data_IF_838518706522
#
_entry.id   IF_838518706522
#
_cell.length_a   1.000
_cell.length_b   1.000
_cell.length_c   1.000
_cell.angle_alpha   90.00
_cell.angle_beta   90.00
_cell.angle_gamma   90.00
#
_symmetry.space_group_name_H-M   'P 1'
#
loop_
_entity.id
_entity.type
_entity.pdbx_description
1 polymer ?
#
# COMPACT_ATOMS: atom_id res chain seq x y z
N UNK A 1 -12.72 12.34 30.30
CA UNK A 1 -11.68 12.18 29.86
C UNK A 1 -10.73 12.48 30.90
N UNK A 2 -9.88 11.39 31.36
CA UNK A 2 -8.64 11.89 32.23
C UNK A 2 -8.12 13.65 31.86
N UNK A 3 -8.19 14.20 32.55
CA UNK A 3 -7.35 15.85 32.19
C UNK A 3 -6.25 15.53 33.12
N UNK A 4 -5.15 16.27 32.31
CA UNK A 4 -3.57 16.73 32.89
C UNK A 4 -3.29 17.89 32.36
N UNK A 5 -2.94 18.43 33.69
CA UNK A 5 -2.46 19.75 33.21
C UNK A 5 -1.82 20.04 31.37
N UNK A 6 -2.28 21.09 30.44
CA UNK A 6 -2.23 20.88 29.12
C UNK A 6 -2.28 19.99 28.73
N UNK A 7 -3.23 18.48 28.42
CA UNK A 7 -3.67 17.91 27.78
C UNK A 7 -4.72 16.73 28.15
N UNK A 8 -5.43 16.08 27.03
CA UNK A 8 -6.54 15.14 27.40
C UNK A 8 -5.96 13.65 26.80
N UNK A 9 -6.43 12.64 27.43
CA UNK A 9 -6.71 11.61 26.79
C UNK A 9 -7.83 11.47 26.01
N UNK A 10 -7.57 10.56 25.03
CA UNK A 10 -8.73 10.05 24.29
C UNK A 10 -8.22 8.72 23.77
N UNK A 11 -9.31 7.26 24.10
CA UNK A 11 -9.08 6.09 23.75
C UNK A 11 -8.89 5.68 22.43
N UNK A 12 -8.35 4.91 22.01
CA UNK A 12 -8.69 4.47 20.58
C UNK A 12 -9.93 4.08 20.00
N UNK A 13 -10.43 4.79 18.68
CA UNK A 13 -11.47 4.12 18.30
C UNK A 13 -11.21 1.99 18.05
N UNK A 14 -12.23 1.48 17.65
CA UNK A 14 -12.63 0.11 17.80
C UNK A 14 -11.52 -0.03 16.28
N UNK A 15 -11.52 0.86 15.37
CA UNK A 15 -10.85 1.19 13.73
C UNK A 15 -9.55 1.41 14.26
N UNK A 16 -9.21 2.36 14.91
CA UNK A 16 -7.28 2.20 15.44
C UNK A 16 -6.97 1.07 16.27
N UNK A 17 -7.95 0.73 17.25
CA UNK A 17 -7.45 -0.91 17.84
C UNK A 17 -7.21 -1.51 16.45
N UNK A 18 -7.84 -2.18 15.19
CA UNK A 18 -8.04 -3.04 14.91
C UNK A 18 -6.95 -2.75 13.97
N UNK A 19 -6.18 -1.55 13.62
CA UNK A 19 -4.99 -1.14 12.55
C UNK A 19 -3.72 -1.46 13.68
N UNK A 20 -3.85 -1.20 14.89
CA UNK A 20 -3.16 -1.14 15.57
C UNK A 20 -2.23 -2.77 16.01
N UNK A 21 -3.51 -3.82 15.69
CA UNK A 21 -3.24 -5.16 15.87
C UNK A 21 -2.82 -5.65 14.43
N UNK A 22 -3.54 -5.39 13.38
CA UNK A 22 -2.82 -5.98 12.17
C UNK A 22 -0.91 -5.10 12.27
N UNK A 23 -1.01 -4.09 12.43
CA UNK A 23 0.29 -3.35 12.15
C UNK A 23 1.27 -4.02 13.01
N UNK A 24 0.75 -4.02 13.82
CA UNK A 24 1.72 -5.36 15.23
C UNK A 24 1.99 -6.28 14.57
N UNK A 25 1.24 -7.27 14.25
CA UNK A 25 1.37 -8.52 13.30
C UNK A 25 2.46 -8.48 12.10
N UNK A 26 2.42 -7.07 11.84
CA UNK A 26 3.26 -6.69 10.25
C UNK A 26 4.94 -6.79 10.70
N UNK A 27 4.73 -6.21 11.88
CA UNK A 27 6.32 -5.71 12.51
C UNK A 27 7.06 -6.93 13.11
N UNK A 28 6.17 -8.03 13.32
CA UNK A 28 6.92 -9.19 13.47
C UNK A 28 7.75 -9.97 12.39
N UNK A 29 7.59 -10.02 11.40
CA UNK A 29 8.17 -10.00 9.71
C UNK A 29 9.79 -9.82 9.95
N UNK A 30 10.80 -10.29 9.58
CA UNK A 30 12.03 -9.70 9.15
C UNK A 30 12.07 -9.38 8.28
N UNK A 31 11.77 -7.67 8.15
CA UNK A 31 11.99 -7.24 6.78
C UNK A 31 13.05 -6.55 6.47
N UNK A 32 13.86 -6.59 5.36
CA UNK A 32 15.06 -5.38 4.94
C UNK A 32 14.30 -4.77 4.26
N UNK A 33 14.67 -3.61 4.25
CA UNK A 33 13.98 -2.18 4.22
C UNK A 33 15.14 -1.52 2.68
N UNK A 34 14.77 -1.40 1.61
CA UNK A 34 15.84 -0.70 0.11
C UNK A 34 15.11 1.06 0.11
N UNK A 35 16.15 1.34 -0.33
CA UNK A 35 15.80 2.87 -1.16
C UNK A 35 16.37 2.40 -2.37
N UNK A 36 15.21 2.85 -3.06
CA UNK A 36 15.65 2.90 -4.70
C UNK A 36 15.10 4.50 -5.02
N UNK A 37 15.44 4.77 -5.89
CA UNK A 37 15.53 5.80 -7.03
C UNK A 37 15.18 5.23 -8.70
N UNK A 38 13.84 6.06 -9.22
CA UNK A 38 13.49 5.84 -10.43
C UNK A 38 13.54 7.16 -11.08
N UNK A 39 13.78 7.05 -11.87
CA UNK A 39 13.69 8.26 -13.34
C UNK A 39 12.38 8.25 -13.89
N UNK A 40 11.20 8.80 -13.42
CA UNK A 40 9.99 8.94 -13.94
C UNK A 40 9.46 9.84 -15.04
N UNK A 41 10.61 10.63 -15.67
CA UNK A 41 10.03 11.63 -16.86
C UNK A 41 9.21 11.32 -17.89
N UNK A 42 10.04 10.29 -18.22
CA UNK A 42 9.22 9.59 -19.74
C UNK A 42 8.60 9.05 -19.59
N UNK A 43 7.50 8.11 -18.13
CA UNK A 43 6.77 7.84 -18.11
C UNK A 43 5.50 9.40 -17.65
N UNK A 44 6.12 10.25 -17.11
CA UNK A 44 5.10 10.80 -16.65
C UNK A 44 4.62 12.15 -18.68
N UNK A 45 5.45 12.36 -19.05
CA UNK A 45 5.56 12.59 -20.63
C UNK A 45 4.87 12.03 -21.33
N UNK A 46 4.55 10.64 -21.40
CA UNK A 46 3.57 9.38 -22.11
C UNK A 46 2.27 9.73 -21.51
N UNK A 47 2.07 9.59 -20.27
CA UNK A 47 0.57 9.93 -19.67
C UNK A 47 0.10 11.14 -20.17
N UNK A 48 0.58 12.00 -20.01
CA UNK A 48 0.43 13.95 -20.32
C UNK A 48 0.17 13.89 -21.79
N UNK A 49 1.12 13.20 -22.92
CA UNK A 49 0.45 13.09 -24.22
C UNK A 49 -0.67 12.22 -24.17
N UNK A 50 -1.24 11.11 -23.56
CA UNK A 50 -2.26 10.35 -23.63
C UNK A 50 -3.35 11.37 -23.24
N UNK A 51 -3.18 11.90 -22.39
CA UNK A 51 -4.40 13.08 -21.53
C UNK A 51 -4.75 13.46 -23.23
N UNK A 52 -3.44 14.58 -23.28
CA UNK A 52 -3.87 15.63 -24.52
C UNK A 52 -4.38 14.74 -25.96
N UNK A 53 -4.34 13.85 -26.65
CA UNK A 53 -4.51 12.90 -27.34
C UNK A 53 -5.66 12.73 -27.45
N UNK A 54 -6.15 11.82 -26.39
CA UNK A 54 -7.22 10.85 -25.91
C UNK A 54 -8.54 12.19 -25.38
N UNK A 55 -7.85 12.92 -24.15
CA UNK A 55 -9.15 13.49 -23.28
C UNK A 55 -9.19 12.78 -22.29
N UNK A 56 -8.72 11.77 -22.14
CA UNK A 56 -8.55 10.60 -20.93
C UNK A 56 -7.72 10.61 -20.15
N UNK A 57 -7.42 10.97 -19.17
CA UNK A 57 -6.59 10.93 -17.46
C UNK A 57 -5.96 9.33 -17.37
N UNK A 58 -4.50 8.74 -17.36
CA UNK A 58 -4.65 7.69 -16.54
C UNK A 58 -3.67 8.22 -15.06
N UNK A 59 -4.34 7.86 -14.07
CA UNK A 59 -3.82 7.82 -12.48
C UNK A 59 -1.81 7.73 -12.93
N UNK A 60 -1.17 8.40 -12.40
CA UNK A 60 0.22 8.10 -12.70
C UNK A 60 0.46 6.57 -11.12
N UNK A 61 -0.37 6.71 -10.39
CA UNK A 61 -0.62 5.58 -8.91
C UNK A 61 -0.94 4.46 -10.01
N UNK A 62 -2.04 4.26 -10.89
CA UNK A 62 -2.23 3.23 -11.84
C UNK A 62 -1.63 2.69 -12.77
N UNK A 63 -0.56 3.52 -13.04
CA UNK A 63 0.72 3.11 -14.37
C UNK A 63 1.77 2.56 -13.05
N UNK A 64 2.08 3.16 -12.05
CA UNK A 64 2.76 2.51 -10.73
C UNK A 64 2.16 1.42 -10.81
N UNK A 65 1.19 1.15 -10.05
CA UNK A 65 0.98 -0.47 -9.82
C UNK A 65 0.74 -1.27 -10.90
N UNK A 66 0.86 -0.67 -12.47
CA UNK A 66 1.03 -1.63 -13.49
C UNK A 66 2.38 -2.32 -13.28
N UNK A 67 3.43 -1.27 -13.30
CA UNK A 67 4.63 -1.58 -13.08
C UNK A 67 4.83 -2.53 -12.10
N UNK A 68 5.02 -2.52 -10.78
CA UNK A 68 4.51 -3.21 -10.01
C UNK A 68 4.09 -4.88 -9.84
N UNK A 69 3.06 -4.49 -10.93
CA UNK A 69 2.23 -6.45 -10.85
C UNK A 69 2.94 -6.67 -12.25
N UNK A 70 3.64 -6.23 -13.06
CA UNK A 70 4.51 -6.85 -14.21
C UNK A 70 5.62 -7.44 -13.41
N UNK A 71 6.61 -6.32 -12.55
CA UNK A 71 7.58 -6.96 -12.03
C UNK A 71 7.26 -8.02 -10.97
N UNK A 72 6.28 -8.14 -10.68
CA UNK A 72 6.14 -9.19 -9.71
C UNK A 72 5.83 -10.52 -10.69
N UNK A 73 4.68 -10.59 -11.47
CA UNK A 73 4.35 -11.38 -12.64
C UNK A 73 5.65 -12.43 -13.11
N UNK A 74 6.49 -11.62 -13.22
CA UNK A 74 7.84 -12.01 -14.28
C UNK A 74 8.80 -12.75 -12.70
N UNK A 75 8.79 -12.11 -11.69
CA UNK A 75 9.10 -12.54 -10.61
C UNK A 75 8.23 -13.45 -9.15
N UNK A 76 7.96 -14.47 -9.66
CA UNK A 76 6.79 -15.28 -8.75
C UNK A 76 7.42 -15.30 -7.93
N UNK A 77 8.36 -15.44 -7.39
CA UNK A 77 8.81 -15.49 -5.79
C UNK A 77 8.54 -14.44 -4.71
N UNK A 78 8.18 -13.10 -5.38
CA UNK A 78 8.19 -12.42 -4.72
C UNK A 78 6.62 -12.34 -4.33
N UNK A 79 5.61 -13.34 -5.47
CA UNK A 79 4.41 -13.12 -5.19
C UNK A 79 3.80 -14.38 -4.57
N UNK A 80 4.26 -14.53 -3.27
CA UNK A 80 4.49 -15.92 -2.06
C UNK A 80 3.95 -15.59 -1.19
N UNK A 81 3.38 -16.62 -0.23
CA UNK A 81 3.16 -16.55 0.83
C UNK A 81 3.72 -17.74 1.91
N UNK A 82 4.39 -17.44 3.03
CA UNK A 82 5.09 -19.01 3.25
C UNK A 82 3.71 -19.53 4.50
N UNK A 83 3.59 -20.82 4.02
CA UNK A 83 2.08 -21.97 4.53
C UNK A 83 2.97 -22.48 5.98
N UNK A 84 3.19 -21.99 7.08
CA UNK A 84 3.38 -22.97 8.40
C UNK A 84 5.33 -22.67 7.90
N UNK A 85 6.08 -23.81 8.83
CA UNK A 85 7.28 -24.23 8.70
C UNK A 85 7.79 -24.18 7.56
N UNK A 86 7.44 -25.36 6.46
CA UNK A 86 7.68 -26.19 5.44
C UNK A 86 7.37 -25.84 4.09
N UNK A 87 6.63 -24.93 3.61
CA UNK A 87 5.83 -24.50 2.58
C UNK A 87 5.54 -23.15 2.54
N UNK A 88 5.78 -22.55 0.50
CA UNK A 88 5.72 -21.55 0.49
C UNK A 88 4.62 -21.96 -0.83
N UNK A 89 3.59 -20.88 -1.00
CA UNK A 89 2.21 -21.21 -1.92
C UNK A 89 2.92 -19.85 -2.71
N UNK A 90 3.14 -19.89 -3.74
CA UNK A 90 3.06 -19.02 -4.89
C UNK A 90 2.05 -18.48 -6.00
N UNK A 91 1.49 -17.34 -6.09
CA UNK A 91 0.24 -16.86 -6.42
C UNK A 91 0.36 -16.92 -8.18
N UNK A 92 -0.55 -17.22 -9.15
CA UNK A 92 -0.34 -16.88 -10.58
C UNK A 92 -0.86 -15.56 -11.05
N UNK A 93 -1.82 -15.22 -10.26
CA UNK A 93 -2.61 -13.92 -9.75
C UNK A 93 -1.79 -12.71 -9.33
N UNK A 94 -1.21 -11.69 -9.85
CA UNK A 94 -1.58 -10.52 -8.93
C UNK A 94 -2.30 -9.31 -8.26
N UNK A 95 -2.82 -9.40 -6.89
CA UNK A 95 -3.37 -8.75 -6.40
C UNK A 95 -2.32 -7.97 -5.78
N UNK A 96 -2.89 -6.25 -5.93
CA UNK A 96 -2.07 -5.08 -5.37
C UNK A 96 -3.09 -4.63 -4.37
N UNK A 97 -2.45 -4.67 -3.86
CA UNK A 97 -3.64 -4.02 -2.54
C UNK A 97 -3.08 -2.34 -2.04
N UNK A 98 -4.06 -1.17 -2.12
CA UNK A 98 -4.03 0.00 -2.17
C UNK A 98 -4.04 0.57 -1.06
N UNK A 99 -3.68 1.24 -0.56
CA UNK A 99 -4.63 2.22 0.75
C UNK A 99 -5.48 3.43 0.36
N UNK A 100 -6.40 3.70 0.26
CA UNK A 100 -7.28 5.21 0.20
C UNK A 100 -7.56 5.76 0.95
N UNK A 101 -6.84 6.55 1.80
CA UNK A 101 -7.25 7.15 2.60
C UNK A 101 -9.01 8.13 2.49
N UNK A 102 -9.67 7.93 3.45
CA UNK A 102 -11.20 8.56 2.97
C UNK A 102 -11.56 9.08 5.18
N UNK A 103 -12.79 9.97 4.81
CA UNK A 103 -13.28 10.22 6.48
C UNK A 103 -14.37 9.49 6.34
N UNK A 104 -15.09 9.05 7.77
CA UNK A 104 -15.77 8.23 6.82
C UNK A 104 -16.94 8.52 8.65
N UNK A 105 -17.91 8.99 8.99
CA UNK A 105 -18.62 9.03 10.30
C UNK A 105 -17.42 9.40 11.34
N UNK A 106 -16.49 10.84 10.95
CA UNK A 106 -16.16 11.58 12.12
C UNK A 106 -14.37 11.19 11.85
N UNK A 107 -14.39 9.97 11.12
CA UNK A 107 -12.93 9.06 11.52
C UNK A 107 -12.01 9.05 10.33
N UNK A 108 -10.83 9.41 9.92
CA UNK A 108 -9.81 9.22 8.90
C UNK A 108 -9.59 7.79 9.40
N UNK A 109 -9.47 6.57 7.75
CA UNK A 109 -9.20 5.45 7.29
C UNK A 109 -8.40 5.17 6.10
N UNK A 110 -8.15 4.38 5.96
CA UNK A 110 -6.91 3.41 5.29
C UNK A 110 -7.87 3.24 4.16
#
# INVERSE_FOLDING_TARGET
MEEADGYSFKPFSKQRENISLVASEGWRKHSIHAFVEFDVTEARKILREHKNKTGKSVSFTAWLIKCVAQAVSEHKELNAYRQGRRRIVVFDDVDVAIPVERFVEGEYRP
#
